data_IF_152143543829
#
_entry.id   IF_152143543829
#
_cell.length_a   1.000
_cell.length_b   1.000
_cell.length_c   1.000
_cell.angle_alpha   90.00
_cell.angle_beta   90.00
_cell.angle_gamma   90.00
#
_symmetry.space_group_name_H-M   'P 1'
#
loop_
_entity.id
_entity.type
_entity.pdbx_description
1 polymer ?
#
# COMPACT_ATOMS: atom_id res chain seq x y z
N UNK A 1 19.68 3.26 -4.45
CA UNK A 1 18.55 3.91 -4.96
C UNK A 1 17.27 4.29 -3.95
N UNK A 2 16.71 5.50 -3.67
CA UNK A 2 15.92 5.59 -2.27
C UNK A 2 14.51 6.00 -2.91
N UNK A 3 13.21 5.34 -2.75
CA UNK A 3 11.71 5.66 -2.74
C UNK A 3 11.08 6.41 -1.87
N UNK A 4 10.74 7.55 -1.90
CA UNK A 4 9.91 8.37 -0.73
C UNK A 4 8.35 8.24 -1.21
N UNK A 5 7.66 7.56 -0.12
CA UNK A 5 6.30 7.93 -0.41
C UNK A 5 5.48 9.20 0.44
N UNK A 6 4.85 9.69 -0.21
CA UNK A 6 3.68 10.42 0.73
C UNK A 6 3.14 9.53 1.84
N UNK A 7 2.73 10.52 2.80
CA UNK A 7 1.74 9.54 4.12
C UNK A 7 0.59 9.03 3.22
N UNK A 8 -0.09 9.89 2.10
CA UNK A 8 -1.17 9.09 1.30
C UNK A 8 -0.62 7.62 0.72
N UNK A 9 0.60 7.53 0.49
CA UNK A 9 0.87 6.57 -0.85
C UNK A 9 0.91 5.63 0.05
N UNK A 10 1.74 6.00 1.30
CA UNK A 10 2.46 5.06 2.04
C UNK A 10 1.32 4.29 2.99
N UNK A 11 0.24 5.25 3.74
CA UNK A 11 -0.94 4.81 4.23
C UNK A 11 -2.07 4.20 3.05
N UNK A 12 -1.80 4.09 1.72
CA UNK A 12 -2.70 3.23 0.77
C UNK A 12 -2.11 2.29 0.60
N UNK A 13 -0.29 1.83 0.46
CA UNK A 13 -0.29 1.18 0.00
C UNK A 13 -0.12 0.11 0.94
N UNK A 14 0.08 0.62 2.23
CA UNK A 14 0.22 -0.19 3.57
C UNK A 14 -1.52 -1.26 3.75
N UNK A 15 -1.89 -0.26 3.29
CA UNK A 15 -3.25 -1.41 3.36
C UNK A 15 -3.52 -2.20 2.54
N UNK A 16 -3.09 -1.90 1.36
CA UNK A 16 -3.60 -2.79 0.20
C UNK A 16 -2.51 -3.86 0.04
N UNK A 17 -1.19 -3.83 1.19
CA UNK A 17 -0.31 -4.84 1.14
C UNK A 17 -0.97 -5.65 2.53
N UNK A 18 -1.44 -5.47 3.10
CA UNK A 18 -2.14 -6.20 4.05
C UNK A 18 -3.52 -7.38 4.20
N UNK A 19 -3.80 -6.41 3.13
CA UNK A 19 -5.16 -6.94 2.68
C UNK A 19 -4.78 -8.32 1.44
N UNK A 20 -4.04 -7.99 0.35
CA UNK A 20 -3.27 -9.23 -0.49
C UNK A 20 -2.53 -9.85 -0.21
N UNK A 21 -1.15 -9.46 0.65
CA UNK A 21 0.12 -10.20 1.06
C UNK A 21 -0.32 -11.79 1.99
N UNK A 22 -1.66 -11.40 2.32
CA UNK A 22 -1.83 -12.75 3.57
C UNK A 22 -3.08 -13.79 2.61
N UNK A 23 -3.16 -13.07 1.17
CA UNK A 23 -3.86 -14.32 0.71
C UNK A 23 -3.18 -15.76 -0.07
N UNK A 24 -3.69 -17.33 -0.13
CA UNK A 24 -2.55 -17.89 -0.25
C UNK A 24 -2.69 -17.62 -1.90
N UNK A 25 -3.70 -17.32 -2.68
CA UNK A 25 -3.84 -17.00 -3.97
C UNK A 25 -2.10 -15.64 -4.80
N UNK A 26 -1.81 -14.85 -3.45
CA UNK A 26 -1.38 -13.73 -3.45
C UNK A 26 0.11 -14.40 -4.37
N UNK A 27 0.85 -15.61 -3.76
CA UNK A 27 1.73 -16.49 -4.61
C UNK A 27 1.66 -17.28 -6.18
N UNK A 28 0.50 -16.89 -6.75
CA UNK A 28 0.17 -17.32 -7.98
C UNK A 28 0.57 -15.62 -8.67
N UNK A 29 -0.26 -14.57 -8.16
CA UNK A 29 -0.22 -13.40 -8.98
C UNK A 29 1.18 -12.77 -8.96
N UNK A 30 2.13 -13.57 -8.43
CA UNK A 30 3.90 -12.75 -8.13
C UNK A 30 4.53 -14.00 -7.93
N UNK A 31 5.12 -14.68 -9.26
CA UNK A 31 5.60 -15.95 -9.44
C UNK A 31 6.62 -15.44 -9.55
N UNK A 32 7.65 -14.65 -9.91
CA UNK A 32 9.07 -14.32 -9.42
C UNK A 32 9.31 -13.85 -7.98
N UNK A 33 9.62 -15.31 -7.17
CA UNK A 33 10.47 -15.21 -5.48
C UNK A 33 11.45 -13.80 -5.27
N UNK A 34 12.07 -13.32 -6.30
CA UNK A 34 12.90 -12.68 -5.88
C UNK A 34 12.32 -11.26 -6.09
N UNK A 35 11.34 -11.07 -6.31
CA UNK A 35 9.81 -10.23 -6.32
C UNK A 35 9.36 -9.90 -4.50
N UNK A 36 9.60 -10.56 -4.37
CA UNK A 36 8.93 -11.18 -2.68
C UNK A 36 10.13 -10.42 -1.65
N UNK A 37 11.27 -10.21 -1.93
CA UNK A 37 12.26 -9.63 -1.26
C UNK A 37 12.00 -8.29 -0.80
N UNK A 38 11.66 -7.64 -2.04
CA UNK A 38 11.67 -5.91 -1.79
C UNK A 38 9.79 -5.78 -1.23
N UNK A 39 8.85 -6.79 -1.68
CA UNK A 39 7.23 -6.56 -1.26
C UNK A 39 7.34 -6.47 0.30
N UNK A 40 8.58 -7.87 0.78
CA UNK A 40 8.45 -8.30 2.80
C UNK A 40 9.27 -7.01 2.97
N UNK A 41 10.30 -6.20 2.32
CA UNK A 41 11.05 -4.82 2.97
C UNK A 41 10.01 -3.87 3.07
N UNK A 42 9.43 -3.65 1.84
CA UNK A 42 7.97 -2.44 2.00
C UNK A 42 7.32 -2.69 3.06
N UNK A 43 6.80 -3.59 2.78
CA UNK A 43 5.26 -4.32 4.23
C UNK A 43 5.95 -3.95 5.17
N UNK A 44 7.27 -4.48 5.87
CA UNK A 44 7.95 -4.60 6.89
C UNK A 44 8.28 -2.86 7.48
N UNK A 45 8.82 -2.13 6.47
CA UNK A 45 8.63 -0.82 6.78
C UNK A 45 7.78 -0.05 6.77
N UNK A 46 6.54 -0.38 6.20
CA UNK A 46 5.50 0.02 6.10
C UNK A 46 4.75 -0.04 7.79
N UNK A 47 4.41 -1.15 8.29
CA UNK A 47 4.07 -1.71 9.44
C UNK A 47 4.73 -0.85 10.72
N UNK A 48 6.04 -0.63 10.55
CA UNK A 48 6.76 0.06 11.46
C UNK A 48 6.53 1.48 11.82
N UNK A 49 5.96 2.49 10.37
CA UNK A 49 6.17 3.75 10.00
C UNK A 49 4.52 4.63 10.68
N UNK A 50 3.25 3.15 10.47
CA UNK A 50 2.37 3.38 10.43
C UNK A 50 1.05 2.85 11.48
N UNK A 51 1.65 2.87 12.91
CA UNK A 51 0.64 2.32 14.10
C UNK A 51 -0.43 2.90 14.02
N UNK A 52 -0.93 4.20 12.86
CA UNK A 52 -2.64 4.59 12.34
C UNK A 52 -3.72 3.75 12.73
N UNK A 53 -2.99 2.09 12.04
CA UNK A 53 -4.02 1.18 11.78
C UNK A 53 -4.89 1.35 12.59
N UNK A 54 -4.77 1.50 14.01
CA UNK A 54 -5.57 0.92 15.32
C UNK A 54 -6.45 2.29 15.76
N UNK A 55 -6.24 3.45 14.86
CA UNK A 55 -7.04 4.38 15.31
C UNK A 55 -8.46 4.47 14.57
N UNK A 56 -9.64 5.07 15.51
CA UNK A 56 -10.57 4.85 15.28
C UNK A 56 -11.16 5.90 13.80
N UNK A 57 -10.36 6.63 13.63
CA UNK A 57 -10.44 7.42 12.20
C UNK A 57 -9.67 6.59 11.20
N UNK A 58 -9.31 5.53 11.64
CA UNK A 58 -8.11 4.98 9.94
C UNK A 58 -9.00 5.24 8.86
N UNK A 59 -10.16 4.52 8.99
CA UNK A 59 -10.90 4.02 7.69
C UNK A 59 -11.16 5.30 7.19
N UNK A 60 -11.51 6.86 7.44
CA UNK A 60 -11.72 7.88 7.09
C UNK A 60 -10.26 8.66 6.25
N UNK A 61 -9.79 8.49 7.00
CA UNK A 61 -8.31 8.79 6.50
C UNK A 61 -7.61 8.19 5.23
N UNK A 62 -8.03 6.51 5.49
CA UNK A 62 -7.11 6.28 4.34
C UNK A 62 -8.63 6.20 2.88
N UNK A 63 -10.15 6.29 3.45
CA UNK A 63 -10.74 6.97 2.11
C UNK A 63 -10.26 8.25 1.87
N UNK A 64 -9.65 9.37 2.68
CA UNK A 64 -9.28 10.78 2.21
C UNK A 64 -8.19 10.76 1.15
N UNK A 65 -7.52 9.80 1.82
CA UNK A 65 -6.01 9.47 0.84
C UNK A 65 -6.18 9.16 -0.26
N UNK A 66 -7.15 8.06 -0.50
CA UNK A 66 -7.47 7.49 -1.76
C UNK A 66 -8.07 8.52 -2.90
N UNK A 67 -8.96 9.24 -2.34
CA UNK A 67 -9.54 10.24 -3.12
C UNK A 67 -8.49 11.56 -3.62
N UNK A 68 -7.85 11.63 -2.23
CA UNK A 68 -6.33 12.87 -3.31
C UNK A 68 -5.56 12.08 -4.29
N UNK A 69 -5.26 11.15 -3.91
CA UNK A 69 -4.42 10.03 -4.63
C UNK A 69 -5.00 10.13 -6.06
N UNK A 70 -5.94 9.41 -6.34
CA UNK A 70 -6.89 9.44 -7.34
C UNK A 70 -6.61 10.69 -8.07
N UNK A 71 -7.44 11.80 -7.54
CA UNK A 71 -7.44 13.11 -8.12
C UNK A 71 -6.04 13.71 -8.48
N UNK A 72 -4.80 13.32 -7.79
CA UNK A 72 -3.48 14.05 -7.83
C UNK A 72 -3.08 13.34 -9.62
N UNK A 73 -3.96 12.18 -9.88
CA UNK A 73 -3.12 11.13 -10.72
C UNK A 73 -3.89 11.31 -11.98
N UNK A 74 -5.34 11.98 -11.76
CA UNK A 74 -6.18 11.80 -12.95
C UNK A 74 -7.00 10.42 -13.01
N UNK A 75 -7.72 10.54 -14.51
CA UNK A 75 -8.56 9.45 -14.85
C UNK A 75 -6.87 8.75 -15.57
N UNK A 76 -6.59 7.98 -14.73
CA UNK A 76 -5.34 6.98 -15.32
C UNK A 76 -6.65 6.07 -15.85
N UNK A 77 -7.23 6.42 -16.96
CA UNK A 77 -8.05 5.37 -17.82
C UNK A 77 -6.95 4.88 -17.90
N UNK A 78 -6.80 3.74 -19.02
CA UNK A 78 -5.85 2.83 -19.67
C UNK A 78 -7.00 3.37 -21.00
N UNK A 79 -5.90 3.79 -22.09
CA UNK A 79 -6.67 3.70 -23.26
C UNK A 79 -5.92 2.35 -23.93
#
# INVERSE_FOLDING_TARGET
>A
MNIELTDDQALVLSDWMSRVMHREDFSALVDDRAVWSALFRISGALETQLPAVFDSSYSEQLDAARRRLVGELGEFRER
#
